data_IF_360017432487
#
_entry.id   IF_360017432487
#
_cell.length_a   1.000
_cell.length_b   1.000
_cell.length_c   1.000
_cell.angle_alpha   90.00
_cell.angle_beta   90.00
_cell.angle_gamma   90.00
#
_symmetry.space_group_name_H-M   'P 1'
#
loop_
_entity.id
_entity.type
_entity.pdbx_description
1 polymer ?
#
# COMPACT_ATOMS: atom_id res chain seq x y z
N UNK A 1 -20.98 -1.58 27.92
CA UNK A 1 -21.46 -1.92 26.55
C UNK A 1 -22.79 -2.69 26.78
N UNK A 2 -24.07 -2.88 26.00
CA UNK A 2 -24.88 -3.83 26.34
C UNK A 2 -24.92 -4.86 25.25
N UNK A 3 -25.31 -6.12 25.93
CA UNK A 3 -25.14 -7.36 25.34
C UNK A 3 -25.45 -7.78 24.29
N UNK A 4 -26.63 -6.65 23.56
CA UNK A 4 -27.29 -6.74 22.51
C UNK A 4 -26.75 -5.95 21.35
N UNK A 5 -25.64 -5.36 20.56
CA UNK A 5 -25.16 -4.97 19.89
C UNK A 5 -25.31 -5.95 18.76
N UNK A 6 -25.89 -5.38 17.48
CA UNK A 6 -26.17 -6.74 16.68
C UNK A 6 -25.14 -6.65 15.27
N UNK A 7 -24.00 -5.70 16.15
CA UNK A 7 -22.63 -5.52 15.10
C UNK A 7 -21.88 -6.46 15.46
N UNK A 8 -21.48 -7.38 16.69
CA UNK A 8 -20.81 -8.40 17.33
C UNK A 8 -20.76 -9.63 15.78
N UNK A 9 -19.92 -9.97 15.58
CA UNK A 9 -19.47 -11.06 14.62
C UNK A 9 -20.15 -12.70 15.02
N UNK A 10 -21.11 -13.20 14.75
CA UNK A 10 -21.60 -14.34 15.33
C UNK A 10 -20.55 -15.46 15.09
N UNK A 11 -19.29 -15.50 15.31
CA UNK A 11 -18.67 -16.64 15.38
C UNK A 11 -17.62 -16.22 16.31
N UNK A 12 -17.48 -16.35 17.27
CA UNK A 12 -17.33 -16.37 18.94
C UNK A 12 -17.93 -17.87 19.45
N UNK A 13 -17.35 -18.61 18.83
CA UNK A 13 -17.13 -20.36 19.58
C UNK A 13 -16.61 -19.45 20.78
N UNK A 14 -16.76 -20.29 21.98
CA UNK A 14 -16.76 -20.52 23.12
C UNK A 14 -14.79 -20.91 23.00
N UNK A 15 -13.68 -20.08 23.71
CA UNK A 15 -12.26 -20.94 23.28
C UNK A 15 -12.71 -21.97 23.94
N UNK A 16 -11.88 -23.16 23.27
CA UNK A 16 -11.85 -24.52 24.12
C UNK A 16 -10.22 -24.05 24.78
N UNK A 17 -10.35 -24.80 26.26
CA UNK A 17 -9.60 -24.78 27.20
C UNK A 17 -8.16 -24.69 26.79
N UNK A 18 -8.04 -23.29 27.39
CA UNK A 18 -5.95 -23.12 26.60
C UNK A 18 -5.48 -22.31 26.16
N UNK A 19 -6.95 -22.05 25.13
CA UNK A 19 -6.69 -20.64 24.06
C UNK A 19 -5.95 -19.45 24.62
N UNK A 20 -4.96 -18.91 24.55
CA UNK A 20 -4.70 -17.43 24.78
C UNK A 20 -5.24 -16.59 24.03
N UNK A 21 -6.14 -16.18 23.88
CA UNK A 21 -6.53 -15.11 23.14
C UNK A 21 -6.31 -13.65 23.26
N UNK A 22 -5.88 -12.94 22.84
CA UNK A 22 -5.51 -11.46 22.66
C UNK A 22 -6.85 -10.54 23.27
N UNK A 23 -6.86 -10.37 24.00
CA UNK A 23 -8.41 -9.28 24.56
C UNK A 23 -8.64 -8.34 24.09
N UNK A 24 -7.51 -8.00 23.37
CA UNK A 24 -7.51 -6.42 22.64
C UNK A 24 -6.55 -6.24 21.20
N UNK A 25 -6.84 -6.98 20.29
CA UNK A 25 -6.52 -6.73 18.81
C UNK A 25 -5.47 -5.25 18.77
N UNK A 26 -6.41 -3.96 19.24
CA UNK A 26 -6.02 -2.68 18.99
C UNK A 26 -5.24 -2.72 19.48
N UNK A 27 -4.71 -2.85 20.85
CA UNK A 27 -3.60 -2.87 21.85
C UNK A 27 -2.40 -3.20 21.10
N UNK A 28 -2.36 -4.95 20.62
CA UNK A 28 -1.56 -5.18 20.12
C UNK A 28 -0.74 -4.32 18.81
N UNK A 29 -1.57 -3.95 18.31
CA UNK A 29 -1.49 -2.77 16.80
C UNK A 29 -0.41 -1.34 17.43
N UNK A 30 -1.16 -1.40 18.49
CA UNK A 30 -0.39 0.00 18.80
C UNK A 30 0.60 0.02 19.95
N UNK A 31 1.00 -1.63 20.19
CA UNK A 31 1.90 -1.81 21.02
C UNK A 31 3.41 -1.15 20.59
N UNK A 32 3.93 -0.69 21.28
CA UNK A 32 4.99 -0.12 20.37
C UNK A 32 5.93 -0.65 21.61
N UNK A 33 7.23 -2.00 20.89
CA UNK A 33 8.35 -2.37 21.65
C UNK A 33 9.04 -1.40 22.22
N UNK A 34 9.73 -1.90 23.43
CA UNK A 34 10.60 -0.94 23.94
C UNK A 34 11.75 -0.87 23.11
N UNK A 35 12.29 0.50 22.81
CA UNK A 35 13.40 1.08 22.26
C UNK A 35 12.83 0.86 20.52
N UNK A 36 12.13 1.16 20.46
CA UNK A 36 11.61 1.78 18.86
C UNK A 36 11.31 3.21 19.28
N UNK A 37 11.27 3.75 17.78
CA UNK A 37 11.09 5.33 18.17
C UNK A 37 9.22 5.39 17.86
N UNK A 38 9.02 6.95 18.31
CA UNK A 38 7.49 6.51 17.85
C UNK A 38 7.09 6.40 16.82
N UNK A 39 8.07 6.70 15.43
CA UNK A 39 7.62 6.27 14.41
C UNK A 39 7.47 5.15 13.56
N UNK A 40 7.85 4.12 14.50
CA UNK A 40 7.34 2.84 14.03
C UNK A 40 6.64 2.07 13.83
N UNK A 41 5.29 2.76 14.30
CA UNK A 41 3.69 2.07 14.19
C UNK A 41 3.08 1.96 13.32
N UNK A 42 2.86 1.34 12.74
CA UNK A 42 2.12 1.11 11.60
C UNK A 42 1.24 2.71 11.44
N UNK A 43 0.67 3.44 12.34
CA UNK A 43 -0.12 4.08 12.42
C UNK A 43 0.56 5.41 12.05
N UNK A 44 1.95 5.34 12.29
CA UNK A 44 3.28 6.63 11.89
C UNK A 44 3.19 6.53 10.91
N UNK A 45 2.98 5.14 9.95
CA UNK A 45 3.60 5.02 8.81
C UNK A 45 2.74 6.14 7.98
N UNK A 46 2.85 6.79 6.70
CA UNK A 46 1.86 7.31 5.44
C UNK A 46 2.32 6.32 4.81
N UNK A 47 1.23 5.05 4.70
CA UNK A 47 1.39 3.88 3.94
C UNK A 47 0.62 4.19 2.37
N UNK A 48 1.00 4.97 1.96
CA UNK A 48 1.22 5.32 0.67
C UNK A 48 0.82 4.68 -0.27
N UNK A 49 0.15 4.31 -1.11
CA UNK A 49 0.08 3.74 -2.25
C UNK A 49 1.35 3.48 -3.25
N UNK A 50 2.22 3.78 -3.24
CA UNK A 50 3.68 3.02 -3.89
C UNK A 50 4.43 1.94 -2.95
N UNK A 51 4.90 1.11 -3.81
CA UNK A 51 5.49 0.12 -2.99
C UNK A 51 6.41 0.25 -1.81
N UNK A 52 6.54 -0.59 -0.69
CA UNK A 52 7.61 -0.26 0.18
C UNK A 52 8.86 -0.31 -0.48
N UNK A 53 10.19 0.09 0.44
CA UNK A 53 11.15 -0.32 0.13
C UNK A 53 11.45 -1.46 -0.53
N UNK A 54 10.69 -2.41 0.54
CA UNK A 54 10.94 -4.15 0.81
C UNK A 54 10.65 -5.16 -0.11
N UNK A 55 8.92 -4.27 -0.49
CA UNK A 55 7.89 -5.29 -1.21
C UNK A 55 6.89 -4.37 -2.03
N UNK A 56 6.11 -5.00 -3.15
CA UNK A 56 4.80 -4.38 -3.67
C UNK A 56 3.78 -5.38 -3.62
N UNK A 57 3.55 -5.20 -2.10
CA UNK A 57 2.14 -6.01 -2.05
C UNK A 57 0.53 -5.89 -3.30
N UNK A 58 0.56 -4.78 -4.01
CA UNK A 58 -0.31 -4.38 -5.15
C UNK A 58 0.08 -5.84 -5.96
N UNK A 59 1.24 -6.08 -6.09
CA UNK A 59 1.16 -7.72 -6.76
C UNK A 59 0.13 -9.25 -6.64
N UNK A 60 -0.51 -8.73 -5.22
CA UNK A 60 -1.13 -9.91 -4.49
C UNK A 60 -2.60 -9.76 -5.35
N UNK A 61 -2.89 -8.36 -5.73
CA UNK A 61 -4.03 -8.12 -6.46
C UNK A 61 -4.16 -8.80 -7.78
N UNK A 62 -2.84 -8.99 -8.34
CA UNK A 62 -2.78 -9.53 -9.86
C UNK A 62 -3.26 -10.35 -10.23
N UNK A 63 -3.51 -11.30 -9.64
CA UNK A 63 -3.84 -12.81 -9.76
C UNK A 63 -5.09 -13.51 -8.99
N UNK A 64 -5.53 -12.64 -7.91
CA UNK A 64 -6.95 -12.35 -7.22
C UNK A 64 -8.22 -13.17 -7.83
N UNK A 65 -8.75 -13.25 -9.22
CA UNK A 65 -9.74 -13.87 -9.59
C UNK A 65 -8.69 -15.02 -10.26
N UNK A 66 -8.95 -15.94 -10.09
CA UNK A 66 -8.56 -17.78 -11.07
C UNK A 66 -9.26 -16.92 -12.74
N UNK A 67 -8.02 -17.21 -13.59
CA UNK A 67 -8.13 -17.49 -15.00
C UNK A 67 -7.65 -16.29 -15.70
N UNK A 68 -6.68 -15.07 -14.62
CA UNK A 68 -7.48 -13.46 -15.55
C UNK A 68 -5.66 -13.16 -14.48
N UNK A 69 -5.12 -12.50 -15.62
CA UNK A 69 -3.87 -11.62 -14.88
C UNK A 69 -4.51 -9.89 -15.09
N UNK A 70 -4.46 -9.02 -13.80
CA UNK A 70 -4.63 -7.56 -13.04
C UNK A 70 -3.37 -7.23 -13.68
N UNK A 71 -3.40 -5.53 -13.88
CA UNK A 71 -2.34 -5.03 -13.52
C UNK A 71 -2.72 -4.07 -12.40
N UNK A 72 -2.18 -3.74 -11.12
CA UNK A 72 -2.43 -3.79 -9.75
C UNK A 72 -2.59 -2.46 -9.64
N UNK A 73 -2.55 -1.80 -10.28
CA UNK A 73 -2.67 -0.09 -10.24
C UNK A 73 -4.28 0.63 -10.74
N UNK A 74 -4.92 -0.31 -11.81
CA UNK A 74 -5.78 -0.39 -12.62
C UNK A 74 -6.42 -0.83 -13.12
N UNK A 75 -6.65 -2.38 -12.32
CA UNK A 75 -7.64 -3.56 -12.56
C UNK A 75 -7.80 -3.69 -14.08
N UNK A 76 -6.73 -3.75 -14.86
CA UNK A 76 -6.80 -4.03 -16.45
C UNK A 76 -6.70 -5.44 -16.75
N UNK A 77 -6.89 -6.10 -17.67
CA UNK A 77 -6.43 -7.70 -17.58
C UNK A 77 -5.68 -7.41 -18.49
N UNK A 78 -4.40 -8.13 -18.40
CA UNK A 78 -3.04 -8.21 -18.97
C UNK A 78 -3.08 -9.18 -19.61
N UNK A 79 -3.63 -10.37 -19.01
CA UNK A 79 -3.75 -11.68 -19.46
C UNK A 79 -4.71 -12.74 -18.94
N UNK A 80 -4.96 -13.46 -19.81
CA UNK A 80 -6.28 -14.71 -19.32
C UNK A 80 -5.89 -16.09 -19.87
N UNK A 81 -6.19 -16.89 -19.07
CA UNK A 81 -5.96 -18.33 -19.17
C UNK A 81 -6.99 -19.03 -20.22
N UNK A 82 -7.02 -20.03 -20.86
CA UNK A 82 -8.05 -20.61 -21.73
C UNK A 82 -9.53 -20.89 -21.22
N UNK A 83 -10.60 -20.25 -21.99
CA UNK A 83 -11.96 -19.83 -21.61
C UNK A 83 -11.93 -18.68 -20.92
N UNK A 84 -11.32 -17.98 -20.66
CA UNK A 84 -11.21 -16.36 -19.85
C UNK A 84 -10.89 -15.36 -21.13
N UNK A 85 -10.49 -15.92 -22.13
CA UNK A 85 -9.81 -15.16 -23.29
C UNK A 85 -10.59 -13.79 -23.44
N UNK A 86 -11.96 -13.67 -23.37
CA UNK A 86 -13.00 -12.75 -23.39
C UNK A 86 -12.71 -11.96 -22.76
N UNK A 87 -12.26 -11.80 -21.66
CA UNK A 87 -11.97 -10.85 -20.51
C UNK A 87 -10.65 -9.66 -20.71
N UNK A 88 -9.96 -10.75 -21.34
CA UNK A 88 -8.48 -9.79 -21.77
C UNK A 88 -8.76 -8.83 -22.80
N UNK A 89 -8.15 -7.80 -22.12
CA UNK A 89 -8.16 -6.18 -22.51
C UNK A 89 -8.97 -5.51 -21.97
N UNK A 90 -9.77 -6.22 -21.50
CA UNK A 90 -10.69 -5.34 -20.39
C UNK A 90 -10.67 -4.69 -18.71
N UNK A 91 -11.57 -4.03 -18.77
CA UNK A 91 -10.79 -3.60 -16.97
C UNK A 91 -12.17 -4.36 -16.19
N UNK A 92 -11.48 -4.39 -15.12
CA UNK A 92 -12.45 -4.98 -14.03
C UNK A 92 -13.00 -3.74 -13.34
N UNK A 93 -14.22 -3.38 -13.40
CA UNK A 93 -15.14 -2.04 -12.46
C UNK A 93 -15.67 -2.26 -11.28
N UNK A 94 -16.11 -3.61 -10.89
CA UNK A 94 -16.86 -4.21 -9.57
C UNK A 94 -16.88 -5.27 -9.50
N UNK A 95 -17.38 -6.12 -8.15
CA UNK A 95 -17.23 -7.32 -8.02
C UNK A 95 -18.02 -7.00 -7.13
N UNK A 96 -18.64 -8.35 -6.74
CA UNK A 96 -19.88 -8.83 -5.44
C UNK A 96 -20.99 -7.68 -5.15
N UNK A 97 -21.15 -7.01 -6.09
CA UNK A 97 -22.54 -5.86 -6.38
C UNK A 97 -21.77 -4.64 -5.66
N UNK A 98 -21.02 -4.65 -5.49
CA UNK A 98 -20.07 -3.40 -5.07
C UNK A 98 -20.42 -1.62 -5.63
N UNK A 99 -21.53 -1.12 -5.15
CA UNK A 99 -21.68 0.18 -5.55
C UNK A 99 -21.45 1.34 -6.80
N UNK A 100 -19.91 1.21 -5.92
CA UNK A 100 -19.32 2.32 -5.79
C UNK A 100 -17.91 2.17 -6.69
N UNK A 101 -17.77 0.88 -7.47
CA UNK A 101 -16.63 0.55 -8.48
C UNK A 101 -15.28 0.45 -7.35
N UNK A 102 -14.36 -0.09 -8.07
CA UNK A 102 -12.98 -0.36 -7.92
C UNK A 102 -12.06 1.32 -7.65
N UNK A 103 -12.77 2.75 -8.62
CA UNK A 103 -12.12 3.25 -8.78
C UNK A 103 -13.10 4.89 -8.51
N UNK A 104 -12.63 5.74 -8.10
CA UNK A 104 -13.34 7.40 -8.03
C UNK A 104 -12.77 8.48 -8.68
N UNK A 105 -14.25 9.16 -9.76
CA UNK A 105 -13.78 10.16 -9.92
C UNK A 105 -13.31 11.20 -9.02
N UNK A 106 -11.62 11.76 -9.18
CA UNK A 106 -11.11 12.68 -8.77
C UNK A 106 -11.79 13.58 -9.08
N UNK A 107 -12.01 14.36 -7.75
CA UNK A 107 -12.03 15.89 -7.72
C UNK A 107 -11.61 16.69 -6.37
N UNK A 108 -10.91 17.62 -6.62
CA UNK A 108 -10.09 18.68 -5.78
C UNK A 108 -10.21 19.87 -6.23
N UNK A 109 -9.37 20.85 -4.91
CA UNK A 109 -9.25 22.24 -5.48
C UNK A 109 -8.36 22.43 -6.35
N UNK A 110 -7.85 23.37 -7.87
CA UNK A 110 -6.47 23.18 -8.20
C UNK A 110 -5.84 24.59 -7.57
N UNK A 111 -6.42 25.40 -6.73
CA UNK A 111 -5.54 26.67 -6.35
C UNK A 111 -6.27 26.53 -4.35
N UNK A 112 -5.47 26.70 -3.54
CA UNK A 112 -5.92 27.14 -2.23
C UNK A 112 -7.07 27.66 -2.15
N UNK A 113 -7.88 26.93 -1.30
CA UNK A 113 -9.23 27.69 -0.62
C UNK A 113 -10.11 27.94 -2.27
N UNK A 114 -10.23 27.18 -3.27
CA UNK A 114 -10.78 27.05 -4.74
C UNK A 114 -12.09 25.78 -4.32
N UNK A 115 -13.15 26.31 -4.89
CA UNK A 115 -14.04 24.92 -5.16
C UNK A 115 -13.20 23.59 -5.61
N UNK A 116 -14.27 22.76 -5.31
CA UNK A 116 -13.71 20.98 -6.04
C UNK A 116 -13.78 21.21 -7.65
N UNK A 117 -12.86 21.15 -8.28
CA UNK A 117 -13.17 20.63 -9.75
C UNK A 117 -12.89 19.42 -10.24
N UNK A 118 -12.86 18.92 -11.18
CA UNK A 118 -12.56 17.69 -11.89
C UNK A 118 -11.76 17.59 -12.15
N UNK A 119 -10.34 16.81 -11.80
CA UNK A 119 -8.76 16.63 -12.00
C UNK A 119 -8.62 16.21 -13.10
N UNK A 120 -8.80 16.39 -14.43
CA UNK A 120 -8.57 15.64 -15.75
C UNK A 120 -7.80 16.03 -16.15
N UNK A 121 -6.79 15.16 -17.21
CA UNK A 121 -5.40 15.63 -17.65
C UNK A 121 -5.41 15.09 -18.71
N UNK A 122 -4.76 15.34 -19.88
CA UNK A 122 -4.41 14.70 -20.77
C UNK A 122 -3.96 13.10 -20.90
N UNK A 123 -3.38 12.31 -20.26
CA UNK A 123 -3.03 10.96 -19.69
C UNK A 123 -4.18 9.98 -18.75
N UNK A 124 -5.15 11.22 -18.25
CA UNK A 124 -6.55 10.51 -17.54
C UNK A 124 -7.71 11.47 -18.18
N UNK A 125 -7.98 11.31 -19.15
CA UNK A 125 -9.09 12.56 -19.25
C UNK A 125 -10.46 11.95 -18.42
N UNK A 126 -10.37 11.23 -18.36
CA UNK A 126 -11.98 11.10 -17.48
C UNK A 126 -11.73 11.11 -15.78
N UNK A 127 -10.40 11.64 -15.59
CA UNK A 127 -10.35 11.99 -14.26
C UNK A 127 -10.74 10.64 -12.92
N UNK A 128 -10.19 9.94 -13.84
CA UNK A 128 -10.58 8.34 -12.68
C UNK A 128 -9.12 8.00 -11.87
N UNK A 129 -9.19 7.79 -10.62
CA UNK A 129 -8.50 6.81 -9.81
C UNK A 129 -8.93 6.00 -9.54
N UNK A 130 -7.99 5.24 -9.10
CA UNK A 130 -8.25 3.72 -8.59
C UNK A 130 -8.14 3.73 -7.43
N UNK A 131 -8.79 2.86 -6.39
CA UNK A 131 -9.00 2.86 -4.61
C UNK A 131 -7.40 2.39 -4.82
N UNK A 132 -6.86 2.27 -3.52
CA UNK A 132 -5.79 1.46 -3.42
C UNK A 132 -6.09 -0.13 -3.15
N UNK A 133 -5.29 -0.87 -3.66
CA UNK A 133 -5.95 -2.17 -3.73
C UNK A 133 -6.37 -3.18 -2.44
N UNK A 134 -5.69 -2.42 -1.45
CA UNK A 134 -6.17 -3.15 -0.22
C UNK A 134 -7.61 -2.46 0.66
N UNK A 135 -8.14 -1.56 -0.49
CA UNK A 135 -9.60 -1.42 -0.37
C UNK A 135 -10.58 -2.21 -0.69
N UNK A 136 -10.54 -2.60 -2.01
CA UNK A 136 -10.71 -3.83 -2.83
C UNK A 136 -10.61 -4.98 -1.66
N UNK A 137 -9.36 -5.71 -1.71
CA UNK A 137 -9.29 -6.78 -0.93
C UNK A 137 -9.83 -6.91 0.40
N UNK A 138 -10.15 -5.53 1.57
CA UNK A 138 -11.21 -5.89 2.39
C UNK A 138 -12.52 -5.79 1.81
N UNK A 139 -12.83 -5.41 1.04
CA UNK A 139 -14.23 -5.78 0.86
C UNK A 139 -14.12 -7.25 0.02
N UNK A 140 -13.61 -7.69 -0.31
CA UNK A 140 -13.59 -8.89 -0.79
C UNK A 140 -13.31 -10.44 -0.25
N UNK A 141 -12.22 -10.45 0.90
CA UNK A 141 -11.16 -10.91 1.37
C UNK A 141 -11.97 -12.40 2.34
N UNK A 142 -13.39 -12.14 2.48
CA UNK A 142 -14.31 -12.96 2.89
C UNK A 142 -14.96 -13.70 1.89
N UNK A 143 -14.56 -13.84 0.70
CA UNK A 143 -15.35 -14.71 -0.38
C UNK A 143 -13.99 -15.82 -0.90
N UNK A 144 -13.40 -15.49 -0.33
CA UNK A 144 -11.60 -16.07 -0.22
C UNK A 144 -12.55 -17.81 -0.78
N UNK A 145 -12.24 -18.40 -2.21
CA UNK A 145 -12.57 -19.40 -2.89
C UNK A 145 -13.80 -19.67 -3.28
N UNK A 146 -14.58 -18.40 -3.34
CA UNK A 146 -15.94 -18.57 -3.79
C UNK A 146 -16.03 -18.13 -4.90
N UNK A 147 -17.43 -18.50 -5.55
CA UNK A 147 -17.27 -17.53 -6.76
C UNK A 147 -17.86 -15.97 -6.99
N UNK A 148 -17.59 -15.44 -7.21
CA UNK A 148 -18.19 -13.96 -7.24
C UNK A 148 -18.44 -13.62 -8.72
N UNK A 149 -19.51 -12.72 -8.36
CA UNK A 149 -20.22 -11.97 -9.99
C UNK A 149 -18.84 -10.77 -9.99
N UNK A 150 -18.46 -10.50 -10.80
CA UNK A 150 -17.66 -9.44 -11.63
C UNK A 150 -17.60 -8.87 -12.88
N UNK A 151 -17.86 -7.40 -12.59
CA UNK A 151 -18.37 -6.35 -13.61
C UNK A 151 -16.95 -5.61 -14.52
N UNK A 152 -16.81 -6.29 -15.89
CA UNK A 152 -15.77 -5.31 -16.18
C UNK A 152 -16.38 -4.35 -17.67
N UNK A 153 -15.42 -3.46 -17.94
CA UNK A 153 -16.16 -3.08 -19.54
C UNK A 153 -16.52 -3.89 -20.79
N UNK A 154 -17.45 -3.17 -21.11
CA UNK A 154 -18.30 -3.56 -21.83
C UNK A 154 -17.56 -4.23 -23.59
N UNK A 155 -16.68 -2.77 -23.49
CA UNK A 155 -15.31 -3.15 -24.65
C UNK A 155 -14.18 -3.54 -24.61
N UNK A 156 -13.87 -3.95 -25.26
CA UNK A 156 -12.18 -4.71 -25.32
C UNK A 156 -11.19 -3.36 -25.55
N UNK A 157 -10.02 -3.49 -25.13
CA UNK A 157 -8.87 -2.33 -25.36
C UNK A 157 -9.39 -1.39 -24.39
N UNK A 158 -9.74 -1.25 -23.23
CA UNK A 158 -9.61 -0.23 -22.49
C UNK A 158 -9.06 0.48 -22.12
N UNK A 159 -8.21 0.90 -22.92
CA UNK A 159 -7.27 1.67 -22.68
C UNK A 159 -7.37 2.58 -21.57
N UNK A 160 -7.97 3.39 -21.94
CA UNK A 160 -8.55 3.91 -21.18
C UNK A 160 -9.40 4.22 -20.01
N UNK A 161 -8.54 4.87 -18.38
CA UNK A 161 -9.54 4.25 -17.61
C UNK A 161 -11.62 4.97 -17.20
N UNK A 162 -12.31 4.03 -17.09
CA UNK A 162 -13.44 4.46 -16.86
C UNK A 162 -14.13 4.50 -15.69
N UNK A 163 -15.17 5.53 -15.74
CA UNK A 163 -15.45 5.69 -14.13
C UNK A 163 -16.75 4.84 -14.04
N UNK A 164 -17.15 4.17 -13.30
CA UNK A 164 -18.20 3.21 -13.03
C UNK A 164 -19.30 4.03 -12.41
N UNK A 165 -20.16 3.79 -13.09
CA UNK A 165 -21.74 4.10 -12.02
C UNK A 165 -22.27 3.04 -12.50
N UNK A 166 -23.11 2.27 -11.16
CA UNK A 166 -23.75 1.56 -11.13
C UNK A 166 -24.79 1.71 -12.35
N UNK A 167 -26.05 0.93 -12.70
CA UNK A 167 -26.51 0.52 -13.26
C UNK A 167 -26.98 1.85 -14.58
N UNK A 168 -25.63 2.58 -14.94
CA UNK A 168 -25.39 3.35 -16.17
C UNK A 168 -24.06 3.46 -17.31
N UNK A 169 -22.83 2.55 -16.95
CA UNK A 169 -22.23 2.00 -17.22
C UNK A 169 -22.84 0.79 -17.66
N UNK A 170 -22.32 0.80 -19.18
CA UNK A 170 -22.27 -0.82 -19.56
C UNK A 170 -21.25 -1.92 -19.43
N UNK A 171 -21.84 -2.62 -18.75
CA UNK A 171 -20.58 -3.78 -18.31
C UNK A 171 -20.72 -4.75 -18.69
N UNK A 172 -19.88 -5.94 -18.74
CA UNK A 172 -19.48 -7.51 -19.24
C UNK A 172 -19.66 -7.86 -17.73
N UNK A 173 -20.97 -8.66 -17.57
CA UNK A 173 -20.44 -9.64 -16.50
C UNK A 173 -19.92 -10.85 -16.47
N UNK A 174 -19.21 -11.62 -15.72
CA UNK A 174 -18.71 -12.74 -15.38
C UNK A 174 -18.52 -13.56 -13.99
N UNK A 175 -18.56 -14.60 -13.94
CA UNK A 175 -18.60 -14.92 -12.54
C UNK A 175 -17.26 -15.54 -12.56
N UNK A 176 -16.15 -15.37 -11.42
CA UNK A 176 -14.93 -15.79 -11.28
C UNK A 176 -15.00 -16.38 -9.95
N UNK A 177 -13.61 -17.13 -9.69
CA UNK A 177 -13.49 -17.64 -8.16
C UNK A 177 -12.42 -16.82 -7.60
N UNK A 178 -12.74 -16.25 -6.43
CA UNK A 178 -11.80 -15.44 -5.89
C UNK A 178 -10.55 -16.34 -5.19
N UNK A 179 -8.95 -16.53 -5.73
CA UNK A 179 -8.35 -17.23 -5.00
C UNK A 179 -7.86 -17.10 -3.92
N UNK A 180 -7.71 -17.85 -2.35
CA UNK A 180 -7.04 -17.96 -1.32
C UNK A 180 -5.82 -17.08 -1.93
N UNK A 181 -5.64 -16.41 -0.76
CA UNK A 181 -4.83 -15.27 -0.65
C UNK A 181 -3.50 -15.83 0.45
N UNK A 182 -3.86 -16.83 1.28
CA UNK A 182 -2.84 -17.93 2.18
C UNK A 182 -2.96 -19.49 1.80
N UNK A 183 -2.49 -20.26 2.19
CA UNK A 183 -1.61 -21.50 2.21
C UNK A 183 -2.77 -22.10 3.58
N UNK A 184 -3.95 -22.29 2.93
CA UNK A 184 -4.76 -23.54 4.58
C UNK A 184 -5.12 -22.18 5.48
N UNK A 185 -4.94 -22.39 6.73
CA UNK A 185 -4.88 -21.64 7.66
C UNK A 185 -3.55 -21.14 8.22
N UNK A 186 -2.56 -21.23 7.68
CA UNK A 186 -1.27 -20.53 7.32
C UNK A 186 -0.89 -18.94 6.64
N UNK A 187 0.52 -18.14 7.58
CA UNK A 187 0.33 -17.07 6.97
C UNK A 187 0.88 -17.06 5.82
N UNK A 188 1.49 -18.00 5.30
CA UNK A 188 2.22 -18.43 4.11
C UNK A 188 1.29 -17.83 2.74
N UNK A 189 1.58 -16.98 2.17
CA UNK A 189 0.90 -16.83 0.65
C UNK A 189 1.08 -18.31 0.09
N UNK A 190 -0.36 -18.24 -0.42
CA UNK A 190 -1.31 -18.98 -1.66
C UNK A 190 0.54 -19.20 -3.09
N UNK A 191 0.78 -20.11 -3.33
CA UNK A 191 1.55 -19.93 -4.28
C UNK A 191 1.23 -19.76 -6.02
N UNK A 192 0.20 -20.02 -6.26
CA UNK A 192 -0.46 -19.28 -7.26
C UNK A 192 -0.90 -17.43 -7.32
N UNK A 193 -0.77 -17.11 -6.42
CA UNK A 193 -1.21 -16.05 -5.84
C UNK A 193 0.25 -14.99 -6.56
N UNK A 194 1.48 -15.18 -6.28
CA UNK A 194 2.67 -14.65 -6.12
C UNK A 194 3.94 -15.62 -7.15
N UNK A 195 4.18 -14.95 -8.28
CA UNK A 195 6.05 -15.41 -8.86
C UNK A 195 6.49 -15.45 -8.11
N UNK A 196 8.13 -15.87 -7.87
CA UNK A 196 9.27 -15.40 -7.60
C UNK A 196 9.62 -13.97 -8.41
N UNK A 197 10.18 -12.97 -7.70
CA UNK A 197 10.46 -11.40 -7.90
C UNK A 197 9.02 -11.17 -8.17
N UNK A 198 8.04 -11.00 -7.98
CA UNK A 198 6.66 -10.27 -8.73
C UNK A 198 6.70 -9.24 -6.93
N UNK A 199 6.82 -9.31 -5.98
CA UNK A 199 7.06 -8.84 -4.86
C UNK A 199 7.56 -7.69 -5.13
N UNK A 200 8.82 -7.52 -6.04
CA UNK A 200 9.88 -6.97 -5.81
C UNK A 200 10.39 -6.00 -7.33
N UNK A 201 9.71 -6.55 -8.60
CA UNK A 201 9.47 -6.65 -10.11
C UNK A 201 9.47 -4.84 -10.13
N UNK A 202 8.15 -4.39 -9.33
CA UNK A 202 7.86 -3.20 -9.88
C UNK A 202 9.15 -2.53 -8.39
N UNK A 203 9.79 -2.81 -7.64
CA UNK A 203 10.82 -1.31 -7.29
C UNK A 203 11.58 -1.41 -8.00
N UNK A 204 12.53 0.15 -7.89
CA UNK A 204 13.35 0.77 -8.32
C UNK A 204 14.40 -0.34 -8.15
N UNK A 205 15.68 -0.81 -9.51
CA UNK A 205 16.87 -1.15 -9.32
C UNK A 205 18.15 0.01 -10.13
N UNK A 206 18.60 0.05 -9.33
CA UNK A 206 19.09 -0.53 -7.98
C UNK A 206 18.51 0.24 -7.10
N UNK A 207 17.76 -0.26 -5.76
CA UNK A 207 16.69 0.04 -5.03
C UNK A 207 17.91 1.56 -4.09
N UNK A 208 18.69 1.07 -4.04
CA UNK A 208 19.53 2.39 -3.77
C UNK A 208 19.29 3.96 -4.18
N UNK A 209 18.40 3.75 -5.51
CA UNK A 209 17.54 5.04 -6.48
C UNK A 209 16.30 5.70 -5.18
N UNK A 210 15.88 4.50 -5.14
CA UNK A 210 14.49 4.83 -3.76
C UNK A 210 14.51 5.34 -2.79
N UNK A 211 15.89 5.10 -2.01
CA UNK A 211 16.41 5.33 -0.78
C UNK A 211 16.67 6.72 -1.02
N UNK A 212 17.88 7.51 -1.92
CA UNK A 212 17.70 8.89 -2.79
C UNK A 212 16.64 9.70 -3.21
N UNK A 213 16.03 9.23 -4.23
CA UNK A 213 14.60 9.80 -4.39
C UNK A 213 13.44 10.42 -3.59
N UNK A 214 13.16 9.04 -2.73
CA UNK A 214 12.00 9.68 -1.96
C UNK A 214 12.51 10.62 -0.86
N UNK A 215 12.69 11.95 -1.04
CA UNK A 215 12.62 12.55 -0.14
C UNK A 215 11.52 13.62 0.99
N UNK A 216 10.16 12.62 0.73
CA UNK A 216 9.56 12.19 1.16
C UNK A 216 9.29 11.36 2.61
N UNK A 217 8.72 11.74 3.77
CA UNK A 217 8.69 11.32 4.60
C UNK A 217 7.96 10.02 5.07
N UNK A 218 7.83 9.27 3.56
CA UNK A 218 6.38 7.71 3.57
C UNK A 218 6.72 6.72 4.10
N UNK A 219 8.40 6.30 4.49
CA UNK A 219 8.79 4.92 5.13
C UNK A 219 9.62 5.72 6.33
N UNK A 220 9.37 6.29 7.24
CA UNK A 220 10.47 6.97 8.24
C UNK A 220 10.22 5.83 9.66
N UNK A 221 9.37 4.88 9.04
CA UNK A 221 10.11 3.67 9.54
C UNK A 221 11.23 2.33 9.00
N UNK A 222 11.12 2.43 7.86
CA UNK A 222 12.43 1.32 7.70
C UNK A 222 13.35 2.43 6.93
N UNK A 223 13.30 3.54 6.52
CA UNK A 223 14.24 4.60 6.25
C UNK A 223 14.21 6.06 6.97
N UNK A 224 14.41 6.21 8.32
CA UNK A 224 14.37 7.30 8.79
C UNK A 224 14.67 8.55 8.51
N UNK A 225 14.46 9.41 8.45
CA UNK A 225 14.57 10.76 8.07
C UNK A 225 14.73 11.57 9.21
N UNK A 226 14.33 12.01 10.56
CA UNK A 226 14.74 12.59 11.15
C UNK A 226 14.94 11.85 12.36
N UNK A 227 16.08 11.49 13.19
CA UNK A 227 17.04 10.99 13.93
C UNK A 227 17.54 11.93 14.94
N UNK A 228 18.27 11.22 16.51
CA UNK A 228 18.48 11.73 17.10
C UNK A 228 17.77 12.69 17.66
N UNK A 229 16.64 12.82 17.96
CA UNK A 229 15.47 13.79 18.23
C UNK A 229 15.27 13.99 19.81
N UNK A 230 15.62 15.49 19.71
CA UNK A 230 15.52 15.85 21.15
C UNK A 230 14.46 16.95 21.73
N UNK A 231 13.66 16.83 22.12
CA UNK A 231 12.80 18.31 22.48
C UNK A 231 13.61 19.54 23.12
N UNK A 232 13.20 20.41 22.28
CA UNK A 232 13.71 21.92 22.72
C UNK A 232 13.05 22.68 24.16
N UNK A 233 13.66 23.65 24.36
CA UNK A 233 12.74 24.55 25.39
C UNK A 233 12.29 25.49 24.76
N UNK A 234 11.86 25.53 23.25
CA UNK A 234 11.47 26.63 22.64
C UNK A 234 9.94 25.84 21.98
N UNK A 235 9.67 24.26 22.42
CA UNK A 235 8.55 23.55 22.20
C UNK A 235 8.76 23.07 20.95
N UNK A 236 10.06 23.28 20.16
CA UNK A 236 10.70 22.73 18.91
C UNK A 236 11.59 21.46 19.05
N UNK A 237 11.46 20.45 18.09
CA UNK A 237 12.28 19.69 18.13
C UNK A 237 13.56 19.68 17.20
N UNK A 238 14.48 19.05 17.62
CA UNK A 238 15.63 19.11 17.21
C UNK A 238 16.11 17.81 17.30
N UNK A 239 17.24 17.67 16.04
CA UNK A 239 17.63 16.33 15.60
C UNK A 239 18.62 16.33 14.18
N UNK A 240 18.83 15.33 13.71
CA UNK A 240 19.27 15.40 12.62
C UNK A 240 18.64 14.71 11.41
N UNK A 241 19.21 15.36 10.13
CA UNK A 241 18.61 14.21 8.98
C UNK A 241 19.48 12.86 8.70
N UNK A 242 19.04 12.20 8.85
CA UNK A 242 19.38 10.75 8.83
C UNK A 242 20.42 10.60 7.38
N UNK A 243 20.00 11.04 6.38
CA UNK A 243 20.90 11.10 5.11
C UNK A 243 21.92 11.97 5.03
N UNK A 244 22.29 12.99 6.64
CA UNK A 244 23.64 13.68 6.41
C UNK A 244 25.01 12.89 6.58
N UNK A 245 25.61 13.21 5.98
CA UNK A 245 27.19 12.60 6.07
C UNK A 245 28.12 12.68 7.51
N UNK A 246 27.41 13.91 8.50
CA UNK A 246 27.55 14.24 9.58
C UNK A 246 26.58 14.57 10.46
N UNK A 247 26.39 14.62 11.77
CA UNK A 247 25.63 14.55 12.59
C UNK A 247 25.59 15.77 13.73
N UNK A 248 24.87 17.05 13.17
CA UNK A 248 25.23 18.28 14.05
C UNK A 248 24.08 18.95 14.57
N UNK A 249 23.23 18.22 15.07
CA UNK A 249 22.30 18.49 15.86
C UNK A 249 21.03 19.39 14.88
N UNK A 250 21.03 19.66 13.83
CA UNK A 250 20.56 20.66 13.02
C UNK A 250 20.11 19.71 11.61
N UNK A 251 18.93 19.84 11.57
CA UNK A 251 18.25 19.52 10.31
C UNK A 251 18.82 19.69 9.21
N UNK A 252 19.09 19.02 7.88
CA UNK A 252 19.38 19.32 6.46
C UNK A 252 18.07 19.35 5.84
N UNK A 253 17.71 20.50 5.08
CA UNK A 253 17.00 19.89 3.84
C UNK A 253 17.43 19.30 2.92
N UNK A 254 16.92 18.24 2.27
CA UNK A 254 16.99 17.39 1.35
C UNK A 254 16.24 18.31 -0.67
N UNK A 255 17.27 19.23 -0.84
CA UNK A 255 17.07 19.77 -2.21
C UNK A 255 17.81 18.66 -3.30
N UNK A 256 18.33 17.69 -3.30
CA UNK A 256 18.75 16.68 -3.98
C UNK A 256 19.96 17.30 -4.52
N UNK A 257 21.05 18.41 -3.89
CA UNK A 257 22.33 19.10 -4.40
C UNK A 257 22.82 19.15 -3.44
N UNK A 258 22.45 19.25 -2.42
CA UNK A 258 23.47 19.35 -0.66
C UNK A 258 24.29 18.71 -0.65
N UNK A 259 25.46 19.21 -0.71
CA UNK A 259 26.64 18.04 -0.58
C UNK A 259 26.90 17.86 0.62
N UNK A 260 26.29 18.31 2.06
CA UNK A 260 26.39 17.52 2.99
C UNK A 260 25.64 16.04 3.02
N UNK A 261 24.50 15.80 1.98
CA UNK A 261 24.03 14.40 2.28
C UNK A 261 24.93 13.85 1.57
N UNK A 262 24.19 12.39 1.89
CA UNK A 262 24.63 11.21 1.17
C UNK A 262 23.98 11.42 -0.68
N UNK A 263 25.23 11.28 -1.54
CA UNK A 263 24.56 11.00 -2.98
C UNK A 263 24.48 9.84 -3.40
N UNK A 264 23.51 9.43 -4.50
CA UNK A 264 23.39 8.30 -5.15
C UNK A 264 24.85 7.23 -5.49
N UNK A 265 25.96 8.32 -5.53
CA UNK A 265 27.00 7.33 -5.92
C UNK A 265 27.82 6.93 -4.74
N UNK A 266 27.68 7.74 -3.54
CA UNK A 266 28.08 7.27 -2.57
C UNK A 266 27.18 6.07 -1.90
N UNK A 267 26.26 6.01 -1.90
CA UNK A 267 25.24 5.24 -1.72
C UNK A 267 25.28 3.34 -2.68
N UNK A 268 25.48 3.41 -4.34
CA UNK A 268 25.88 2.57 -4.81
C UNK A 268 27.04 1.98 -4.15
N UNK A 269 28.23 2.79 -3.65
CA UNK A 269 29.68 2.24 -3.16
C UNK A 269 29.79 1.46 -2.12
N UNK A 270 29.24 2.31 -1.38
CA UNK A 270 29.58 2.09 0.45
C UNK A 270 27.80 2.17 0.95
N UNK A 271 26.77 2.07 0.97
CA UNK A 271 25.35 2.20 1.76
C UNK A 271 25.55 1.57 3.24
N UNK A 272 26.05 0.52 2.70
CA UNK A 272 26.70 -0.21 4.47
C UNK A 272 27.17 0.54 5.52
N UNK A 273 28.09 1.39 5.07
CA UNK A 273 29.01 2.14 5.75
C UNK A 273 28.42 3.30 6.05
N UNK A 274 27.71 4.08 5.30
CA UNK A 274 27.34 5.47 5.07
C UNK A 274 25.72 5.20 6.03
N UNK A 275 24.96 4.03 5.89
CA UNK A 275 23.84 4.68 5.98
C UNK A 275 23.94 3.63 8.01
N UNK A 276 23.42 4.89 8.89
CA UNK A 276 23.36 4.51 10.19
C UNK A 276 22.02 3.52 10.80
N UNK A 277 22.55 2.46 11.38
CA UNK A 277 21.37 1.99 12.02
C UNK A 277 20.62 2.64 13.17
N UNK A 278 19.18 3.13 13.44
CA UNK A 278 18.90 3.35 14.71
C UNK A 278 18.22 2.68 15.46
N UNK A 279 18.88 3.00 16.89
CA UNK A 279 18.37 1.91 17.48
C UNK A 279 18.10 2.62 19.00
N UNK A 280 16.81 2.49 19.73
CA UNK A 280 15.93 3.52 20.34
C UNK A 280 16.25 5.17 20.14
N UNK A 281 15.97 5.06 18.81
CA UNK A 281 15.67 6.77 18.45
C UNK A 281 17.10 7.43 18.22
N UNK A 282 18.47 6.78 18.15
CA UNK A 282 19.90 7.19 18.19
C UNK A 282 20.62 6.44 17.12
N UNK A 283 21.53 7.06 16.23
CA UNK A 283 22.15 6.11 15.85
C UNK A 283 22.90 4.75 16.18
N UNK A 284 22.81 4.16 16.31
CA UNK A 284 23.54 2.70 16.59
C UNK A 284 24.69 2.67 17.74
N UNK A 285 25.99 3.48 17.29
CA UNK A 285 26.74 3.94 17.30
C UNK A 285 26.71 4.65 18.95
N UNK A 286 25.66 5.48 19.41
CA UNK A 286 25.28 6.10 20.46
C UNK A 286 24.65 5.71 21.50
N UNK A 287 24.45 3.82 21.17
CA UNK A 287 23.04 3.62 22.20
C UNK A 287 24.09 2.37 22.79
#
# INVERSE_FOLDING_TARGET
MSANDPNVPKDLEQPRNGEIRASNLTAQIHHRGVGNPASMLPRTAISNCFPGLEFDFRNLWRRAFVGITLVENNNYVVDAEPGYEHLKSRRLLSFDGHKVGTMVLTKGPVLPDGDPVTLASKPNPHAVSFMEWSNSIARIVHLQGQSVECEFTAHENALEEVYYHQGKTETLKATLTLRRFFEGDTASFNREMLKPGELTQGLCAPWQNDYRECACYYWAASRPDFVNVEPGDDGLARGDMWLSKRRTGTYVPDNRVDTRLWSYDDLFRSWQEDLQFVIRGKDADET
#
